data_IF_814862131843
#
_entry.id   IF_814862131843
#
_cell.length_a   1.000
_cell.length_b   1.000
_cell.length_c   1.000
_cell.angle_alpha   90.00
_cell.angle_beta   90.00
_cell.angle_gamma   90.00
#
_symmetry.space_group_name_H-M   'P 1'
#
loop_
_entity.id
_entity.type
_entity.pdbx_description
1 polymer ?
#
# COMPACT_ATOMS: atom_id res chain seq x y z
N UNK A 1 45.03 4.19 -46.68
CA UNK A 1 43.91 3.15 -46.53
C UNK A 1 43.94 2.61 -45.35
N UNK A 2 42.48 2.05 -44.49
CA UNK A 2 42.20 1.16 -43.23
C UNK A 2 43.01 -0.39 -43.61
N UNK A 3 44.02 -0.74 -42.99
CA UNK A 3 44.49 -2.32 -43.29
C UNK A 3 43.92 -3.20 -43.10
N UNK A 4 42.81 -2.78 -42.03
CA UNK A 4 41.39 -3.75 -41.42
C UNK A 4 40.40 -4.12 -42.47
N UNK A 5 40.22 -3.43 -43.66
CA UNK A 5 39.43 -3.49 -44.67
C UNK A 5 39.28 -4.75 -45.33
N UNK A 6 40.13 -5.43 -45.48
CA UNK A 6 40.45 -6.78 -46.48
C UNK A 6 40.16 -7.94 -45.46
N UNK A 7 40.48 -7.79 -44.26
CA UNK A 7 40.07 -8.95 -43.07
C UNK A 7 38.84 -8.81 -43.12
N UNK A 8 38.41 -7.80 -42.37
CA UNK A 8 36.46 -7.66 -42.05
C UNK A 8 35.51 -8.17 -42.99
N UNK A 9 35.86 -7.73 -44.17
CA UNK A 9 35.58 -8.01 -45.44
C UNK A 9 35.15 -9.67 -46.14
N UNK A 10 36.48 -10.57 -45.47
CA UNK A 10 36.92 -11.88 -44.98
C UNK A 10 35.72 -12.73 -44.29
N UNK A 11 36.16 -12.10 -43.33
CA UNK A 11 35.36 -12.63 -41.85
C UNK A 11 33.60 -12.78 -42.06
N UNK A 12 33.03 -11.40 -42.59
CA UNK A 12 31.40 -11.39 -43.14
C UNK A 12 31.69 -12.28 -43.90
N UNK A 13 32.27 -12.06 -44.95
CA UNK A 13 31.93 -13.54 -46.61
C UNK A 13 32.13 -14.69 -45.90
N UNK A 14 32.78 -15.36 -44.94
CA UNK A 14 32.53 -16.84 -43.80
C UNK A 14 31.60 -16.76 -43.48
N UNK A 15 30.80 -15.68 -42.70
CA UNK A 15 29.27 -15.94 -41.74
C UNK A 15 28.52 -15.83 -42.69
N UNK A 16 28.21 -15.43 -43.91
CA UNK A 16 27.59 -15.47 -44.81
C UNK A 16 27.00 -16.70 -45.51
N UNK A 17 28.12 -17.28 -45.65
CA UNK A 17 28.60 -18.48 -46.38
C UNK A 17 27.87 -19.75 -45.42
N UNK A 18 28.38 -19.22 -43.92
CA UNK A 18 27.73 -20.44 -43.21
C UNK A 18 26.27 -20.82 -42.67
N UNK A 19 25.66 -19.79 -43.41
CA UNK A 19 24.21 -20.15 -43.91
C UNK A 19 23.37 -19.76 -42.68
N UNK A 20 23.25 -18.93 -41.56
CA UNK A 20 22.44 -19.08 -40.14
C UNK A 20 21.24 -18.07 -40.53
N UNK A 21 20.41 -18.38 -39.69
CA UNK A 21 19.00 -17.14 -39.39
C UNK A 21 18.93 -16.10 -39.05
N UNK A 22 20.16 -15.82 -38.73
CA UNK A 22 20.93 -14.11 -38.62
C UNK A 22 21.89 -14.23 -38.92
N UNK A 23 22.32 -13.89 -39.78
CA UNK A 23 23.34 -13.42 -40.45
C UNK A 23 24.40 -12.09 -40.10
N UNK A 24 23.33 -11.44 -39.83
CA UNK A 24 23.59 -9.88 -39.19
C UNK A 24 24.02 -9.61 -37.98
N UNK A 25 23.21 -10.47 -36.65
CA UNK A 25 24.32 -10.75 -35.54
C UNK A 25 25.16 -11.46 -35.41
N UNK A 26 25.24 -12.39 -36.55
CA UNK A 26 26.57 -13.62 -36.88
C UNK A 26 27.58 -12.91 -36.78
N UNK A 27 26.99 -12.02 -38.18
CA UNK A 27 28.57 -11.07 -38.69
C UNK A 27 28.65 -9.73 -37.51
N UNK A 28 27.84 -9.45 -36.78
CA UNK A 28 28.56 -8.03 -35.41
C UNK A 28 29.12 -8.87 -34.66
N UNK A 29 28.44 -10.70 -33.59
CA UNK A 29 29.72 -11.31 -33.16
C UNK A 29 30.52 -11.50 -33.45
N UNK A 30 30.83 -12.01 -34.88
CA UNK A 30 32.65 -12.75 -35.29
C UNK A 30 33.59 -11.42 -35.60
N UNK A 31 32.76 -10.12 -36.04
CA UNK A 31 33.93 -8.90 -36.31
C UNK A 31 33.93 -7.95 -34.53
N UNK A 32 32.99 -8.75 -33.89
CA UNK A 32 33.43 -7.81 -32.32
C UNK A 32 34.67 -9.30 -31.79
N UNK A 33 34.49 -10.38 -32.13
CA UNK A 33 35.15 -11.19 -31.64
C UNK A 33 36.62 -11.56 -32.31
N UNK A 34 36.84 -11.04 -33.38
CA UNK A 34 37.64 -10.75 -33.81
C UNK A 34 38.56 -9.23 -33.11
N UNK A 35 37.69 -8.40 -32.75
CA UNK A 35 38.11 -7.16 -32.55
C UNK A 35 38.51 -6.07 -33.42
N UNK A 36 37.34 -6.22 -34.68
CA UNK A 36 37.47 -5.35 -35.74
C UNK A 36 36.02 -4.25 -35.24
N UNK A 37 35.60 -4.48 -34.78
CA UNK A 37 35.07 -3.26 -34.26
C UNK A 37 35.66 -2.48 -33.27
N UNK A 38 35.55 -0.96 -33.13
CA UNK A 38 35.99 0.11 -33.16
C UNK A 38 35.57 -0.17 -30.92
N UNK A 39 36.34 -0.63 -30.85
CA UNK A 39 35.95 -0.22 -29.10
C UNK A 39 35.82 1.16 -28.27
N UNK A 40 35.33 2.22 -28.49
CA UNK A 40 34.70 3.03 -28.02
C UNK A 40 35.56 3.75 -27.04
N UNK A 41 35.79 2.49 -26.10
CA UNK A 41 37.37 2.56 -24.94
C UNK A 41 38.42 2.69 -25.07
N UNK A 42 38.66 1.89 -26.53
CA UNK A 42 40.26 2.18 -26.79
C UNK A 42 40.16 2.98 -28.41
N UNK A 43 39.61 4.12 -28.12
CA UNK A 43 39.58 5.16 -28.78
C UNK A 43 41.41 4.94 -29.86
N UNK A 44 41.84 4.50 -31.27
CA UNK A 44 42.60 5.08 -31.80
C UNK A 44 43.16 6.24 -32.18
N UNK A 45 43.43 7.14 -31.65
CA UNK A 45 43.22 8.82 -31.62
C UNK A 45 43.20 9.47 -30.07
N UNK A 46 44.21 10.74 -30.20
CA UNK A 46 44.49 11.65 -29.08
C UNK A 46 42.75 12.08 -28.90
N UNK A 47 41.99 11.81 -28.33
CA UNK A 47 41.03 12.43 -27.73
C UNK A 47 41.67 13.64 -26.94
N UNK A 48 41.19 14.47 -27.57
CA UNK A 48 41.47 16.42 -26.90
C UNK A 48 40.00 16.41 -26.22
N UNK A 49 40.20 16.76 -24.90
CA UNK A 49 39.39 17.42 -24.09
C UNK A 49 40.14 18.57 -23.67
N UNK A 50 38.28 19.44 -23.82
CA UNK A 50 38.16 20.87 -23.08
C UNK A 50 38.92 20.77 -22.13
N UNK A 51 39.69 21.59 -21.46
CA UNK A 51 39.84 22.49 -19.74
C UNK A 51 38.60 23.14 -19.64
N UNK A 52 39.01 23.67 -18.15
CA UNK A 52 37.66 24.61 -17.59
C UNK A 52 38.15 26.16 -18.31
N UNK A 53 39.99 26.30 -18.65
CA UNK A 53 40.01 27.65 -18.97
C UNK A 53 39.88 27.33 -20.53
N UNK A 54 39.37 26.70 -21.09
CA UNK A 54 39.16 26.73 -22.42
C UNK A 54 40.33 26.32 -24.02
N UNK A 55 41.11 25.59 -22.87
CA UNK A 55 42.06 24.86 -23.81
C UNK A 55 41.68 23.39 -24.26
N UNK A 56 43.12 23.04 -24.50
CA UNK A 56 42.56 21.13 -25.12
C UNK A 56 43.78 20.71 -24.75
N UNK A 57 43.12 19.72 -23.81
CA UNK A 57 44.21 18.54 -22.87
C UNK A 57 43.98 17.27 -23.63
N UNK A 58 45.27 16.68 -23.35
CA UNK A 58 45.57 15.28 -23.70
C UNK A 58 45.38 14.21 -22.60
N UNK A 59 45.23 14.87 -21.36
CA UNK A 59 45.16 14.11 -19.80
C UNK A 59 43.88 13.54 -19.46
N UNK A 60 43.64 12.33 -18.79
CA UNK A 60 42.28 11.79 -18.76
C UNK A 60 41.27 13.29 -17.71
N UNK A 61 40.68 13.15 -18.40
CA UNK A 61 39.37 14.68 -18.18
C UNK A 61 39.33 14.59 -16.83
N UNK A 62 39.67 15.24 -15.87
CA UNK A 62 38.43 14.90 -15.00
C UNK A 62 37.40 15.07 -14.78
N UNK A 63 36.81 14.04 -13.98
CA UNK A 63 34.89 13.67 -14.24
C UNK A 63 34.47 15.04 -13.48
N UNK A 64 33.55 15.41 -14.12
CA UNK A 64 32.04 16.73 -14.36
C UNK A 64 31.90 16.11 -12.72
N UNK A 65 30.97 17.31 -12.20
CA UNK A 65 30.07 17.01 -11.20
C UNK A 65 29.08 15.59 -11.38
N UNK A 66 28.75 16.47 -12.65
CA UNK A 66 27.61 15.55 -13.25
C UNK A 66 27.83 13.96 -13.69
N UNK A 67 29.22 13.86 -14.14
CA UNK A 67 29.60 12.81 -14.75
C UNK A 67 30.21 11.84 -13.29
N UNK A 68 30.25 12.59 -12.02
CA UNK A 68 30.45 11.66 -10.88
C UNK A 68 28.92 11.21 -10.12
N UNK A 69 28.05 12.32 -10.35
CA UNK A 69 26.69 11.97 -9.54
C UNK A 69 26.10 10.87 -10.73
N UNK A 70 26.20 10.44 -11.84
CA UNK A 70 26.00 9.64 -12.89
C UNK A 70 26.77 8.37 -12.51
N UNK A 71 27.74 8.45 -12.30
CA UNK A 71 28.50 6.86 -11.79
C UNK A 71 27.59 6.65 -10.73
N UNK A 72 27.95 7.93 -9.60
CA UNK A 72 27.04 7.57 -8.37
C UNK A 72 25.92 6.73 -8.64
N UNK A 73 24.87 7.36 -9.08
CA UNK A 73 23.47 6.74 -9.30
C UNK A 73 23.66 5.22 -9.85
N UNK A 74 24.61 4.84 -11.33
CA UNK A 74 24.91 3.75 -11.72
C UNK A 74 25.09 2.41 -10.77
N UNK A 75 26.24 3.29 -9.85
CA UNK A 75 26.46 2.25 -8.81
C UNK A 75 25.54 1.81 -8.22
N UNK A 76 24.40 3.18 -7.19
CA UNK A 76 23.49 2.93 -6.75
C UNK A 76 22.60 1.75 -7.30
N UNK A 77 22.24 2.12 -8.34
CA UNK A 77 21.15 0.90 -9.09
C UNK A 77 21.83 -0.40 -8.87
N UNK A 78 22.80 -0.56 -9.72
CA UNK A 78 23.58 -1.97 -9.31
C UNK A 78 23.53 -2.74 -8.04
N UNK A 79 23.96 -1.89 -6.78
CA UNK A 79 23.96 -2.62 -6.04
C UNK A 79 22.40 -2.72 -4.87
N UNK A 80 21.29 -1.84 -5.57
CA UNK A 80 19.67 -2.13 -5.36
C UNK A 80 19.72 -3.54 -6.00
N UNK A 81 19.73 -3.76 -7.50
CA UNK A 81 19.80 -4.98 -8.27
C UNK A 81 20.55 -6.28 -7.29
N UNK A 82 21.97 -5.58 -6.76
CA UNK A 82 22.24 -7.12 -5.48
C UNK A 82 21.37 -7.23 -4.41
N UNK A 83 20.95 -6.19 -4.02
CA UNK A 83 20.13 -6.64 -2.82
C UNK A 83 18.80 -7.36 -3.39
N UNK A 84 18.28 -6.92 -4.66
CA UNK A 84 17.23 -7.34 -4.90
C UNK A 84 16.98 -8.82 -5.27
N UNK A 85 18.37 -8.86 -5.94
CA UNK A 85 18.24 -10.79 -5.55
C UNK A 85 18.72 -11.61 -4.93
N UNK A 86 19.65 -10.51 -3.58
CA UNK A 86 19.90 -11.61 -2.21
C UNK A 86 18.55 -11.64 -1.67
N UNK A 87 17.60 -10.71 -1.83
CA UNK A 87 16.44 -10.99 -1.17
C UNK A 87 15.42 -11.94 -1.85
N UNK A 88 15.48 -12.04 -3.21
CA UNK A 88 14.97 -13.54 -3.83
C UNK A 88 15.62 -14.79 -3.51
N UNK A 89 16.74 -14.87 -3.47
CA UNK A 89 17.69 -16.08 -3.19
C UNK A 89 16.51 -16.49 -1.75
N UNK A 90 16.65 -15.56 -0.62
CA UNK A 90 16.51 -15.71 1.02
C UNK A 90 14.74 -16.36 0.94
N UNK A 91 13.83 -15.93 0.36
CA UNK A 91 12.52 -15.74 0.08
C UNK A 91 11.97 -15.80 -0.53
N UNK A 92 12.58 -16.02 -1.84
CA UNK A 92 11.80 -16.67 -3.02
C UNK A 92 10.84 -18.10 -3.29
N UNK A 93 11.43 -18.75 -2.08
CA UNK A 93 10.85 -20.08 -1.51
C UNK A 93 9.94 -19.80 -1.04
N UNK A 94 9.47 -18.95 -0.25
CA UNK A 94 8.20 -18.85 0.77
C UNK A 94 6.90 -18.42 0.49
N UNK A 95 6.00 -19.21 0.48
CA UNK A 95 4.71 -19.46 -0.41
C UNK A 95 3.94 -17.56 -0.60
N UNK A 96 4.43 -17.30 0.66
CA UNK A 96 3.73 -15.20 0.58
C UNK A 96 4.66 -14.41 -0.20
N UNK A 97 6.14 -14.87 -0.47
CA UNK A 97 6.38 -14.59 -1.94
C UNK A 97 5.85 -14.49 -3.31
N UNK A 98 5.76 -13.34 -3.63
CA UNK A 98 5.29 -13.03 -5.24
C UNK A 98 6.50 -12.39 -6.02
N UNK A 99 6.82 -11.47 -5.58
CA UNK A 99 8.38 -10.76 -7.04
C UNK A 99 8.98 -9.90 -5.72
N UNK A 100 10.09 -9.36 -6.31
CA UNK A 100 11.14 -8.28 -5.89
C UNK A 100 11.51 -7.84 -7.44
N UNK A 101 11.79 -6.66 -7.12
CA UNK A 101 12.13 -5.68 -8.46
C UNK A 101 13.25 -4.62 -7.99
N UNK A 102 14.15 -4.52 -8.72
CA UNK A 102 14.62 -2.90 -7.96
C UNK A 102 14.49 -1.85 -9.11
N UNK A 103 14.24 -1.12 -8.52
CA UNK A 103 13.47 -0.05 -9.39
C UNK A 103 14.68 1.56 -8.75
N UNK A 104 15.46 1.44 -9.96
CA UNK A 104 16.27 2.88 -9.48
C UNK A 104 16.98 2.57 -8.49
N UNK A 105 17.57 3.27 -7.52
CA UNK A 105 18.19 2.84 -6.47
C UNK A 105 17.57 1.77 -5.38
N UNK A 106 16.53 1.78 -5.04
CA UNK A 106 15.27 1.25 -4.31
C UNK A 106 14.89 -0.02 -4.89
N UNK A 107 14.37 -1.30 -3.84
CA UNK A 107 13.88 -2.29 -4.13
C UNK A 107 12.39 -2.73 -3.80
N UNK A 108 11.65 -3.29 -4.12
CA UNK A 108 10.22 -3.07 -4.15
C UNK A 108 9.85 -4.94 -4.10
N UNK A 109 9.72 -5.11 -2.92
CA UNK A 109 9.58 -6.49 -2.39
C UNK A 109 8.22 -6.82 -2.59
N UNK A 110 7.14 -7.45 -3.10
CA UNK A 110 5.90 -7.82 -3.02
C UNK A 110 5.30 -9.29 -2.48
N UNK A 111 4.46 -8.95 -1.51
CA UNK A 111 4.25 -10.51 -0.62
C UNK A 111 2.73 -10.24 -0.45
N UNK A 112 2.27 -11.60 -0.64
CA UNK A 112 0.82 -12.41 -0.52
C UNK A 112 0.84 -12.75 1.12
N UNK A 113 -0.12 -11.80 2.09
CA UNK A 113 0.16 -11.98 3.21
C UNK A 113 -1.57 -12.01 3.88
N UNK A 114 -1.95 -12.80 3.76
CA UNK A 114 -3.61 -13.43 3.93
C UNK A 114 -3.80 -13.29 5.59
N UNK A 115 -2.65 -13.04 6.11
CA UNK A 115 -3.22 -12.81 7.72
C UNK A 115 -2.12 -11.57 8.24
N UNK A 116 -2.78 -10.72 9.70
CA UNK A 116 -2.21 -9.91 10.03
C UNK A 116 -0.72 -10.17 11.10
N UNK A 117 -1.27 -11.69 11.47
CA UNK A 117 0.29 -11.92 12.44
C UNK A 117 1.16 -12.33 10.94
N UNK A 118 0.90 -12.89 10.16
CA UNK A 118 2.01 -12.75 8.98
C UNK A 118 2.69 -11.68 8.71
N UNK A 119 1.48 -10.26 8.49
CA UNK A 119 2.53 -9.07 8.29
C UNK A 119 3.48 -9.04 9.33
N UNK A 120 2.74 -9.14 11.20
CA UNK A 120 4.14 -9.05 12.04
C UNK A 120 5.41 -9.33 11.84
N UNK A 121 5.25 -11.04 11.54
CA UNK A 121 6.66 -11.52 11.36
C UNK A 121 7.29 -10.76 10.13
N UNK A 122 6.86 -11.04 8.91
CA UNK A 122 7.49 -10.03 8.02
C UNK A 122 7.75 -8.70 8.28
N UNK A 123 7.38 -7.85 8.55
CA UNK A 123 7.32 -6.74 9.42
C UNK A 123 8.87 -6.84 10.18
N UNK A 124 8.78 -7.89 11.33
CA UNK A 124 10.32 -8.39 12.37
C UNK A 124 10.95 -8.74 11.14
N UNK A 125 10.99 -9.35 10.73
CA UNK A 125 12.30 -10.01 9.54
C UNK A 125 12.34 -8.76 8.61
N UNK A 126 11.64 -7.69 8.18
CA UNK A 126 12.72 -6.36 7.47
C UNK A 126 12.96 -5.50 8.69
N UNK A 127 12.74 -5.53 9.20
CA UNK A 127 13.20 -4.49 10.41
C UNK A 127 12.59 -3.43 10.25
N UNK A 128 11.09 -3.35 10.28
CA UNK A 128 10.09 -3.01 9.17
C UNK A 128 9.53 -2.10 10.88
N UNK A 129 9.64 -0.81 10.47
CA UNK A 129 9.48 0.20 12.07
C UNK A 129 7.88 0.33 12.10
N UNK A 130 7.10 0.61 13.09
CA UNK A 130 5.36 1.34 13.03
C UNK A 130 5.38 2.32 12.14
N UNK A 131 6.57 3.41 12.51
CA UNK A 131 6.26 4.64 11.90
C UNK A 131 6.99 4.56 10.39
N UNK A 132 6.96 3.41 10.02
CA UNK A 132 7.59 3.02 8.59
C UNK A 132 6.28 2.42 7.85
N UNK A 133 5.23 2.31 8.14
CA UNK A 133 4.31 1.68 8.08
C UNK A 133 2.99 2.59 7.13
N UNK A 134 2.56 2.11 5.76
CA UNK A 134 1.62 2.91 5.39
C UNK A 134 0.35 1.90 5.48
N UNK A 135 -0.63 2.37 5.55
CA UNK A 135 -1.80 1.22 5.57
C UNK A 135 -2.58 1.84 3.81
N UNK A 136 -2.63 1.02 3.30
CA UNK A 136 -3.95 1.49 1.88
C UNK A 136 -4.94 0.65 2.18
N UNK A 137 -5.70 0.61 1.14
CA UNK A 137 -6.72 0.25 1.29
C UNK A 137 -7.03 -1.25 1.03
N UNK A 138 -6.30 -1.78 -0.35
CA UNK A 138 -5.62 -3.28 -0.30
C UNK A 138 -4.76 -3.35 0.03
N UNK A 139 -3.69 -3.03 0.96
CA UNK A 139 -2.63 -3.38 1.03
C UNK A 139 -1.40 -2.50 2.01
N UNK A 140 -0.50 -3.36 2.49
CA UNK A 140 0.34 -2.92 3.68
C UNK A 140 1.68 -2.73 3.08
N UNK A 141 2.13 -1.31 3.33
CA UNK A 141 3.07 -0.82 2.57
C UNK A 141 4.43 -0.55 4.17
N UNK A 142 5.25 -1.25 4.19
CA UNK A 142 6.77 -1.32 5.31
C UNK A 142 7.55 -0.65 4.18
N UNK A 143 8.36 0.40 4.85
CA UNK A 143 9.51 1.15 4.52
C UNK A 143 10.76 0.39 4.95
N UNK A 144 12.01 0.09 5.00
CA UNK A 144 13.04 0.02 5.35
C UNK A 144 14.45 -0.15 4.85
N UNK A 145 15.31 0.32 5.49
CA UNK A 145 16.97 0.56 5.47
C UNK A 145 17.26 -1.04 4.65
N UNK A 146 17.65 -1.77 4.37
CA UNK A 146 18.23 -2.48 3.92
C UNK A 146 19.89 -3.11 3.26
N UNK A 147 20.91 -3.48 3.69
CA UNK A 147 22.30 -2.89 3.04
C UNK A 147 22.60 -1.48 2.81
N UNK A 148 21.66 -0.35 3.34
CA UNK A 148 21.94 1.30 2.94
C UNK A 148 21.04 0.89 1.68
N UNK A 149 20.30 -0.05 1.27
CA UNK A 149 19.32 0.22 0.12
C UNK A 149 17.53 0.76 0.49
N UNK A 150 17.11 1.34 0.07
CA UNK A 150 15.59 1.56 0.59
C UNK A 150 14.58 0.43 0.05
N UNK A 151 14.42 -0.04 0.56
CA UNK A 151 13.06 -1.48 0.60
C UNK A 151 11.77 -1.03 1.17
N UNK A 152 11.40 -1.02 0.08
CA UNK A 152 9.42 -1.15 -0.18
C UNK A 152 8.99 -2.31 0.12
N UNK A 153 8.56 -3.04 1.12
CA UNK A 153 7.85 -4.14 1.00
C UNK A 153 6.17 -3.88 1.24
N UNK A 154 5.53 -4.26 -0.06
CA UNK A 154 4.47 -4.46 -0.20
C UNK A 154 3.70 -5.56 0.04
N UNK A 155 2.44 -5.69 0.88
CA UNK A 155 2.06 -6.97 1.30
C UNK A 155 0.28 -6.94 0.96
N UNK A 156 -0.10 -7.48 -0.20
CA UNK A 156 -1.34 -7.96 -1.26
C UNK A 156 -2.20 -8.54 0.09
N UNK A 157 -3.20 -8.70 -0.61
CA UNK A 157 -4.62 -9.57 0.47
C UNK A 157 -4.55 -9.96 2.04
N UNK A 158 -3.81 -8.77 2.58
CA UNK A 158 -4.59 -8.74 3.79
C UNK A 158 -5.58 -8.72 3.71
N UNK A 159 -6.52 -9.86 3.93
CA UNK A 159 -8.35 -9.81 4.47
C UNK A 159 -8.63 -8.30 4.93
N UNK A 160 -9.42 -7.49 5.03
CA UNK A 160 -9.41 -5.98 5.61
C UNK A 160 -9.61 -6.63 7.01
N UNK A 161 -8.71 -6.01 8.32
CA UNK A 161 -8.96 -6.02 9.64
C UNK A 161 -10.47 -5.74 9.63
N UNK A 162 -11.08 -6.86 9.58
CA UNK A 162 -12.98 -6.70 9.88
C UNK A 162 -13.48 -5.96 8.52
N UNK A 163 -13.95 -5.95 7.73
CA UNK A 163 -14.13 -5.39 6.62
C UNK A 163 -15.30 -4.17 6.87
N UNK A 164 -14.18 -3.14 6.97
CA UNK A 164 -14.49 -1.97 7.22
C UNK A 164 -13.76 -0.70 7.62
N UNK A 165 -12.43 0.20 7.38
CA UNK A 165 -11.79 1.50 7.30
C UNK A 165 -13.05 2.60 7.24
N UNK A 166 -14.32 2.06 6.64
CA UNK A 166 -15.41 3.12 6.12
C UNK A 166 -17.02 2.58 7.08
N UNK A 167 -16.85 1.75 7.97
CA UNK A 167 -18.59 1.44 8.92
C UNK A 167 -17.73 2.78 9.70
N UNK A 168 -18.92 2.95 10.49
CA UNK A 168 -18.33 4.09 11.98
C UNK A 168 -18.44 3.30 12.55
N UNK A 169 -18.62 1.76 12.88
CA UNK A 169 -18.73 0.94 13.87
C UNK A 169 -17.00 0.47 14.01
N UNK A 170 -16.50 0.35 13.33
CA UNK A 170 -15.01 -0.16 13.02
C UNK A 170 -13.62 0.71 13.86
N UNK A 171 -14.03 2.26 13.73
CA UNK A 171 -13.20 3.54 14.02
C UNK A 171 -13.57 3.50 15.72
N UNK A 172 -14.28 2.49 16.28
CA UNK A 172 -14.95 3.37 17.44
C UNK A 172 -14.04 2.66 18.83
N UNK A 173 -13.50 1.49 18.54
CA UNK A 173 -12.33 0.79 19.99
C UNK A 173 -11.31 2.15 19.93
N UNK A 174 -10.96 2.56 21.16
CA UNK A 174 -9.72 3.02 21.33
C UNK A 174 -9.30 3.23 22.66
N UNK A 175 -7.80 2.52 22.66
CA UNK A 175 -7.18 2.57 24.25
C UNK A 175 -7.13 3.77 24.49
N UNK A 176 -7.45 3.94 26.01
CA UNK A 176 -7.02 5.00 26.81
C UNK A 176 -6.58 4.52 28.45
N UNK A 177 -5.11 4.60 29.02
CA UNK A 177 -4.79 4.26 30.00
C UNK A 177 -5.00 2.48 30.65
N UNK A 178 -4.73 1.80 29.29
CA UNK A 178 -4.43 0.47 29.57
C UNK A 178 -5.58 -0.04 29.00
N UNK A 179 -6.68 0.62 29.19
CA UNK A 179 -7.97 -0.02 28.44
C UNK A 179 -8.77 0.22 27.18
N UNK A 180 -9.38 -0.65 26.76
CA UNK A 180 -9.54 -0.49 25.55
C UNK A 180 -11.39 0.26 25.62
N UNK A 181 -11.92 1.24 25.03
CA UNK A 181 -13.00 1.65 25.22
C UNK A 181 -13.43 1.49 23.87
N UNK A 182 -14.70 1.02 24.06
CA UNK A 182 -15.60 0.93 22.68
C UNK A 182 -16.84 2.14 22.17
N UNK A 183 -16.09 2.64 21.52
CA UNK A 183 -17.19 3.97 21.02
C UNK A 183 -18.56 4.07 20.46
N UNK A 184 -18.56 2.73 20.18
CA UNK A 184 -19.77 1.87 19.01
C UNK A 184 -21.22 2.11 20.38
N UNK A 185 -20.62 1.99 21.96
CA UNK A 185 -21.66 2.00 22.49
C UNK A 185 -21.47 3.30 23.58
N UNK A 186 -23.03 3.43 24.42
CA UNK A 186 -22.65 4.93 24.86
C UNK A 186 -21.71 4.21 25.97
N UNK A 187 -20.73 5.37 26.65
CA UNK A 187 -19.58 5.29 27.61
C UNK A 187 -20.80 5.94 29.10
N UNK A 188 -21.27 5.12 30.31
CA UNK A 188 -21.14 5.32 31.86
C UNK A 188 -19.95 5.62 32.08
N UNK A 189 -20.19 6.84 32.93
CA UNK A 189 -19.53 7.44 34.35
C UNK A 189 -19.72 7.08 35.04
N UNK A 190 -18.81 7.09 36.55
CA UNK A 190 -18.73 7.01 37.71
C UNK A 190 -19.67 7.64 38.44
N UNK A 191 -20.52 8.52 38.03
CA UNK A 191 -21.98 8.93 38.37
C UNK A 191 -22.94 8.66 37.81
N UNK A 192 -23.03 8.35 36.52
CA UNK A 192 -24.41 7.00 35.94
C UNK A 192 -24.47 8.33 34.75
N UNK A 193 -23.57 9.12 34.30
CA UNK A 193 -23.99 9.96 33.39
C UNK A 193 -23.53 9.06 31.74
N UNK A 194 -24.28 9.47 30.97
CA UNK A 194 -24.14 8.47 29.63
C UNK A 194 -23.48 9.42 28.61
N UNK A 195 -22.28 9.18 28.19
CA UNK A 195 -21.35 9.66 27.14
C UNK A 195 -21.52 8.84 26.21
N UNK A 196 -21.78 9.83 25.40
CA UNK A 196 -21.83 9.71 23.47
C UNK A 196 -20.83 10.06 22.83
N UNK A 197 -19.98 9.11 21.51
CA UNK A 197 -19.26 9.36 20.82
C UNK A 197 -19.84 9.86 19.62
N UNK A 198 -20.09 11.17 19.14
CA UNK A 198 -20.46 11.39 18.04
C UNK A 198 -19.64 11.49 16.55
N UNK A 199 -18.56 10.96 16.79
CA UNK A 199 -17.71 10.73 15.76
C UNK A 199 -16.61 11.74 15.79
N UNK A 200 -16.41 12.74 16.70
CA UNK A 200 -15.56 13.76 16.64
C UNK A 200 -14.56 13.49 17.25
N UNK A 201 -13.09 14.04 16.43
CA UNK A 201 -12.27 14.11 17.20
C UNK A 201 -11.50 15.07 17.25
N UNK A 202 -10.95 15.09 18.63
CA UNK A 202 -9.91 16.73 18.26
C UNK A 202 -8.51 16.87 17.84
N UNK A 203 -7.96 17.78 17.75
CA UNK A 203 -6.62 18.16 17.03
C UNK A 203 -5.51 17.04 17.49
N UNK A 204 -5.45 16.35 18.70
CA UNK A 204 -4.90 15.85 18.99
C UNK A 204 -4.97 14.04 18.81
N UNK A 205 -5.94 14.14 17.49
CA UNK A 205 -6.66 12.68 18.01
C UNK A 205 -7.78 11.87 18.77
N UNK A 206 -8.17 12.72 19.96
CA UNK A 206 -8.35 12.32 20.81
C UNK A 206 -10.05 12.30 21.04
N UNK A 207 -10.87 11.09 20.97
CA UNK A 207 -12.23 10.76 21.28
C UNK A 207 -13.08 12.27 21.65
N UNK A 208 -14.09 12.96 21.63
CA UNK A 208 -14.66 13.69 22.16
C UNK A 208 -16.34 13.41 22.32
N UNK A 209 -16.52 13.33 23.45
CA UNK A 209 -17.59 12.89 24.22
C UNK A 209 -18.71 13.91 24.54
N UNK A 210 -19.78 13.67 24.54
CA UNK A 210 -20.77 14.81 24.88
C UNK A 210 -21.67 13.93 25.97
N UNK A 211 -22.82 14.75 26.68
CA UNK A 211 -23.75 14.19 27.34
C UNK A 211 -24.95 14.21 26.84
N UNK A 212 -25.63 12.99 26.85
CA UNK A 212 -27.15 13.49 25.67
C UNK A 212 -27.44 14.36 25.94
N UNK A 213 -28.39 15.03 24.83
CA UNK A 213 -28.87 16.37 24.70
C UNK A 213 -27.91 17.79 24.76
N UNK A 214 -26.54 17.43 25.59
CA UNK A 214 -25.75 18.44 25.28
C UNK A 214 -24.67 18.83 24.37
N UNK A 215 -24.27 20.02 24.04
CA UNK A 215 -23.41 20.72 22.94
C UNK A 215 -22.20 20.22 23.51
N UNK A 216 -21.87 20.54 25.02
CA UNK A 216 -20.66 20.60 25.06
C UNK A 216 -19.99 19.15 24.96
N UNK A 217 -18.69 19.26 24.19
CA UNK A 217 -17.44 18.61 23.94
C UNK A 217 -16.20 17.91 25.27
N UNK A 218 -16.33 16.90 25.86
CA UNK A 218 -15.26 16.57 26.36
C UNK A 218 -14.04 15.61 25.49
N UNK A 219 -12.90 15.60 26.10
CA UNK A 219 -11.73 14.28 25.51
C UNK A 219 -12.32 12.62 26.15
N UNK A 220 -12.38 12.30 25.86
CA UNK A 220 -12.54 11.16 26.07
C UNK A 220 -11.57 10.61 27.75
N UNK A 221 -9.83 11.07 27.52
CA UNK A 221 -9.07 11.47 28.54
C UNK A 221 -9.83 12.27 29.76
N UNK A 222 -10.04 13.44 29.26
CA UNK A 222 -10.21 14.40 30.51
C UNK A 222 -11.85 13.83 31.39
N UNK A 223 -12.73 13.00 30.32
CA UNK A 223 -13.77 12.93 31.42
C UNK A 223 -13.37 11.26 32.06
N UNK A 224 -11.99 10.38 31.85
CA UNK A 224 -11.90 9.08 32.38
C UNK A 224 -10.79 9.66 33.54
N UNK A 225 -10.30 11.01 33.64
CA UNK A 225 -9.17 11.49 34.56
C UNK A 225 -10.34 12.43 35.83
N UNK A 226 -11.31 12.91 35.34
CA UNK A 226 -12.23 13.63 36.20
C UNK A 226 -13.58 13.10 36.93
N UNK A 227 -14.14 12.11 35.79
CA UNK A 227 -15.41 11.58 36.38
C UNK A 227 -15.35 9.77 36.44
N UNK A 228 -13.81 9.07 36.73
CA UNK A 228 -13.10 8.00 36.78
C UNK A 228 -13.60 7.44 35.23
N UNK A 229 -12.90 5.60 35.33
CA UNK A 229 -13.32 5.43 34.06
C UNK A 229 -14.38 4.76 33.53
N UNK A 230 -14.56 4.94 32.22
CA UNK A 230 -16.26 5.14 31.96
C UNK A 230 -16.17 3.01 31.50
N UNK A 231 -17.40 2.52 31.66
CA UNK A 231 -17.56 1.99 31.38
C UNK A 231 -19.14 1.33 30.41
N UNK A 232 -19.08 0.52 29.31
CA UNK A 232 -19.81 0.42 28.43
C UNK A 232 -21.35 0.22 28.57
N UNK A 233 -22.30 1.02 28.50
CA UNK A 233 -23.86 0.77 28.51
C UNK A 233 -23.81 -0.36 28.14
N UNK A 234 -24.29 -1.77 28.35
CA UNK A 234 -24.79 -2.55 27.75
C UNK A 234 -26.55 -2.43 27.80
N UNK A 235 -27.06 -2.08 26.70
CA UNK A 235 -28.39 -1.97 26.85
C UNK A 235 -29.19 -3.41 27.10
N UNK A 236 -29.95 -3.69 27.89
CA UNK A 236 -30.77 -4.79 28.34
C UNK A 236 -31.55 -5.22 26.90
N UNK A 237 -31.36 -6.30 26.36
CA UNK A 237 -32.37 -6.88 25.32
C UNK A 237 -33.77 -6.37 25.26
N UNK A 238 -34.41 -5.59 24.89
CA UNK A 238 -35.26 -5.32 24.17
C UNK A 238 -36.16 -6.56 24.42
N UNK A 239 -37.44 -6.87 25.44
CA UNK A 239 -38.35 -8.14 25.40
C UNK A 239 -38.84 -8.83 24.07
N UNK A 240 -38.93 -9.68 23.91
CA UNK A 240 -39.30 -10.74 22.22
C UNK A 240 -40.86 -10.10 23.12
N UNK A 241 -41.40 -9.79 22.00
CA UNK A 241 -43.38 -9.57 22.06
C UNK A 241 -43.07 -11.37 21.47
N UNK A 242 -43.27 -11.90 21.84
CA UNK A 242 -43.86 -13.27 22.19
C UNK A 242 -44.98 -13.17 21.02
N UNK A 243 -44.98 -13.81 19.60
CA UNK A 243 -45.31 -14.09 18.70
C UNK A 243 -46.98 -15.17 19.61
N UNK A 244 -47.77 -14.79 19.88
CA UNK A 244 -49.33 -15.44 20.39
C UNK A 244 -49.92 -14.88 19.95
N UNK A 245 -50.11 -16.03 18.64
CA UNK A 245 -51.70 -15.91 18.03
C UNK A 245 -51.28 -17.11 16.71
N UNK A 246 -51.47 -18.72 17.24
CA UNK A 246 -51.35 -19.64 16.50
C UNK A 246 -52.98 -19.82 16.02
N UNK A 247 -53.25 -19.51 14.67
CA UNK A 247 -54.43 -20.56 14.46
C UNK A 247 -55.71 -21.21 14.85
N UNK A 248 -56.92 -20.87 14.72
CA UNK A 248 -57.91 -21.45 14.73
C UNK A 248 -58.95 -21.61 13.68
N UNK A 249 -58.51 -22.42 12.54
CA UNK A 249 -59.35 -22.93 11.60
C UNK A 249 -61.37 -22.27 11.90
N UNK A 250 -61.65 -21.98 11.06
CA UNK A 250 -62.93 -22.39 10.28
C UNK A 250 -64.10 -23.13 11.54
N UNK A 251 -65.23 -21.61 11.43
CA UNK A 251 -66.60 -22.32 10.95
C UNK A 251 -67.04 -20.64 10.61
N UNK A 252 -67.63 -20.64 9.69
CA UNK A 252 -68.87 -20.31 9.37
C UNK A 252 -70.32 -20.77 9.75
N UNK A 253 -71.35 -20.23 9.30
CA UNK A 253 -72.28 -18.73 8.73
C UNK A 253 -72.89 -17.98 9.47
N UNK A 254 -73.18 -16.94 8.86
CA UNK A 254 -74.60 -16.38 8.84
C UNK A 254 -74.66 -15.23 9.99
N UNK A 255 -75.30 -13.85 9.62
CA UNK A 255 -76.55 -13.33 9.33
C UNK A 255 -76.33 -11.70 9.12
N UNK A 256 -77.35 -11.60 7.87
CA UNK A 256 -77.56 -10.47 7.12
C UNK A 256 -77.83 -9.33 8.11
N UNK A 257 -76.99 -7.98 7.79
CA UNK A 257 -78.29 -7.39 7.57
C UNK A 257 -77.86 -5.93 6.19
N UNK A 258 -78.02 -5.54 5.99
CA UNK A 258 -77.68 -4.84 4.78
C UNK A 258 -78.48 -2.86 5.68
N UNK A 259 -77.78 -2.18 5.09
CA UNK A 259 -78.35 -0.84 4.30
C UNK A 259 -77.46 0.32 4.19
N UNK A 260 -77.41 0.59 2.43
CA UNK A 260 -76.90 1.72 1.86
C UNK A 260 -77.29 3.04 2.11
N UNK A 261 -76.18 4.02 2.04
CA UNK A 261 -76.94 5.16 1.70
C UNK A 261 -75.44 6.11 0.93
N UNK A 262 -75.76 6.34 -0.40
CA UNK A 262 -74.94 6.83 -1.51
C UNK A 262 -74.30 8.70 -1.20
N UNK A 263 -73.33 8.68 -1.81
CA UNK A 263 -73.04 10.33 -2.47
C UNK A 263 -72.91 11.90 -1.75
N UNK A 264 -72.85 12.88 -1.77
CA UNK A 264 -71.82 13.21 -2.78
C UNK A 264 -71.29 14.46 -2.49
N UNK A 265 -70.67 15.88 -2.68
CA UNK A 265 -69.92 16.61 -2.22
C UNK A 265 -70.38 18.04 -2.16
N UNK A 266 -69.70 18.78 -1.58
CA UNK A 266 -70.13 20.51 -1.67
C UNK A 266 -68.64 20.94 -0.95
N UNK A 267 -67.67 21.61 -2.02
CA UNK A 267 -66.92 22.50 -2.27
C UNK A 267 -67.67 23.90 -2.08
N UNK A 268 -67.16 24.61 -1.00
CA UNK A 268 -66.79 26.26 -1.41
C UNK A 268 -65.85 26.92 -0.82
N UNK A 269 -65.74 27.97 -1.58
CA UNK A 269 -64.22 28.35 -1.75
C UNK A 269 -65.01 29.71 -1.18
N UNK A 270 -64.04 30.63 -0.11
CA UNK A 270 -63.29 32.10 0.19
C UNK A 270 -62.19 32.66 0.28
#
# INVERSE_FOLDING_TARGET
MNRNLPHAARVIRTVMEAGGTDPVTAAAHALDGEQLLVDPEKSYGIVLHRTATGGWSRGPRQMTELERQAHAWDTSCRHARLVAAAIEQRIGRHQDFQSVQANGDQVRVVLLVSHQDQWKRWRSHFGITHDGERLLPDAVIGECLHEGVRVSVVAYELPPPSPNPRSPEAARAFEFGGRVYDLTVPQCDAHGQVWYFQGWRGHDGMPLLSLDGRPERCSLPNVAAHLGPLTPVQDPLRPVVADAAGELEMSEPAVQDATTVTATPSEQAR
#
